data_IF_100532767383
#
_entry.id   IF_100532767383
#
_cell.length_a   1.000
_cell.length_b   1.000
_cell.length_c   1.000
_cell.angle_alpha   90.00
_cell.angle_beta   90.00
_cell.angle_gamma   90.00
#
_symmetry.space_group_name_H-M   'P 1'
#
loop_
_entity.id
_entity.type
_entity.pdbx_description
1 polymer ?
#
# COMPACT_ATOMS: atom_id res chain seq x y z
N UNK A 1 -22.12 -5.25 -25.32
CA UNK A 1 -20.95 -4.28 -26.36
C UNK A 1 -20.75 -2.57 -25.83
N UNK A 2 -22.40 -2.16 -25.81
CA UNK A 2 -22.39 -0.37 -25.22
C UNK A 2 -21.83 -0.69 -23.98
N UNK A 3 -22.71 -1.61 -23.05
CA UNK A 3 -22.29 -1.19 -21.56
C UNK A 3 -20.71 -1.58 -21.29
N UNK A 4 -20.16 -2.42 -21.37
CA UNK A 4 -18.71 -2.22 -21.45
C UNK A 4 -17.56 -0.74 -21.84
N UNK A 5 -18.21 -0.01 -23.08
CA UNK A 5 -17.92 1.19 -23.31
C UNK A 5 -17.62 2.47 -22.15
N UNK A 6 -19.46 2.04 -21.74
CA UNK A 6 -19.87 3.19 -20.91
C UNK A 6 -18.75 3.33 -19.52
N UNK A 7 -18.94 1.35 -18.79
CA UNK A 7 -17.98 1.35 -18.13
C UNK A 7 -16.13 1.77 -17.51
N UNK A 8 -15.78 1.74 -19.20
CA UNK A 8 -14.34 2.16 -19.09
C UNK A 8 -14.27 3.99 -19.20
N UNK A 9 -15.24 4.29 -19.75
CA UNK A 9 -15.32 6.04 -20.03
C UNK A 9 -15.75 6.69 -18.52
N UNK A 10 -16.53 5.87 -17.60
CA UNK A 10 -17.00 6.57 -16.43
C UNK A 10 -15.44 5.97 -15.42
N UNK A 11 -14.88 5.00 -15.71
CA UNK A 11 -13.38 4.96 -14.68
C UNK A 11 -12.24 5.93 -15.35
N UNK A 12 -12.14 6.50 -16.67
CA UNK A 12 -11.54 7.46 -17.27
C UNK A 12 -11.56 8.76 -16.84
N UNK A 13 -12.99 9.24 -16.78
CA UNK A 13 -13.45 9.95 -15.89
C UNK A 13 -13.06 10.42 -13.95
N UNK A 14 -13.46 8.98 -13.61
CA UNK A 14 -12.88 9.22 -12.26
C UNK A 14 -11.51 9.01 -11.96
N UNK A 15 -10.82 8.61 -12.90
CA UNK A 15 -9.29 9.21 -12.72
C UNK A 15 -8.74 10.05 -12.66
N UNK A 16 -9.10 11.38 -13.86
CA UNK A 16 -8.96 12.64 -14.09
C UNK A 16 -9.48 12.96 -12.87
N UNK A 17 -10.72 13.17 -12.53
CA UNK A 17 -11.04 13.79 -10.95
C UNK A 17 -10.80 13.59 -10.08
N UNK A 18 -9.60 12.29 -9.90
CA UNK A 18 -8.99 11.73 -8.67
C UNK A 18 -7.25 12.67 -8.98
N UNK A 19 -6.83 12.38 -9.55
CA UNK A 19 -5.97 13.60 -10.19
C UNK A 19 -5.83 15.19 -9.84
N UNK A 20 -6.94 15.86 -10.65
CA UNK A 20 -7.51 16.88 -10.09
C UNK A 20 -7.10 17.00 -8.64
N UNK A 21 -8.19 16.27 -7.87
CA UNK A 21 -8.21 16.43 -6.71
C UNK A 21 -6.84 16.61 -5.67
N UNK A 22 -6.39 15.63 -6.11
CA UNK A 22 -5.11 15.12 -5.99
C UNK A 22 -3.89 16.41 -6.15
N UNK A 23 -3.97 17.27 -7.28
CA UNK A 23 -3.02 18.43 -7.86
C UNK A 23 -3.49 19.38 -6.70
N UNK A 24 -4.81 19.98 -6.16
CA UNK A 24 -5.15 20.82 -5.44
C UNK A 24 -5.23 20.93 -3.98
N UNK A 25 -4.28 19.71 -3.87
CA UNK A 25 -3.73 19.31 -2.06
C UNK A 25 -2.02 19.82 -1.93
N UNK A 26 -2.05 21.07 -1.48
CA UNK A 26 -0.45 20.99 -0.91
C UNK A 26 -0.46 19.75 -0.03
N UNK A 27 -0.01 18.68 0.25
CA UNK A 27 0.06 17.59 1.26
C UNK A 27 0.46 16.80 0.08
N UNK A 28 0.96 15.60 1.21
CA UNK A 28 1.09 14.09 1.14
C UNK A 28 -0.03 13.91 0.65
N UNK A 29 -0.30 12.79 -0.66
CA UNK A 29 -1.88 12.32 -0.52
C UNK A 29 -1.44 10.50 -0.69
N UNK A 30 -2.26 9.53 0.10
CA UNK A 30 -2.25 8.71 0.22
C UNK A 30 -3.83 8.03 -0.95
N UNK A 31 -3.48 7.10 -2.06
CA UNK A 31 -4.61 6.67 -2.75
C UNK A 31 -4.51 5.20 -2.87
N UNK A 32 -5.92 4.68 -2.13
CA UNK A 32 -6.03 2.93 -1.77
C UNK A 32 -6.84 3.00 -2.70
N UNK A 33 -6.24 2.04 -4.12
CA UNK A 33 -6.99 1.09 -4.79
C UNK A 33 -7.54 0.24 -4.44
N UNK A 34 -8.57 -0.28 -4.50
CA UNK A 34 -9.07 -1.59 -5.07
C UNK A 34 -8.68 -2.47 -6.07
N UNK A 35 -8.69 -3.34 -5.58
CA UNK A 35 -7.99 -4.75 -6.85
C UNK A 35 -8.52 -4.90 -7.85
N UNK A 36 -10.12 -4.60 -8.19
CA UNK A 36 -10.48 -4.62 -9.92
C UNK A 36 -10.13 -3.32 -10.69
N UNK A 37 -9.79 -2.07 -9.74
CA UNK A 37 -9.43 -0.83 -10.52
C UNK A 37 -8.00 -0.52 -10.62
N UNK A 38 -7.15 -1.31 -10.24
CA UNK A 38 -5.60 -0.75 -9.63
C UNK A 38 -5.07 -1.08 -10.95
N UNK A 39 -5.13 -2.23 -11.84
CA UNK A 39 -4.20 -2.42 -13.43
C UNK A 39 -4.94 -1.47 -14.17
N UNK A 40 -6.19 -1.49 -14.40
CA UNK A 40 -6.76 -0.18 -15.25
C UNK A 40 -6.19 1.04 -14.51
N UNK A 41 -5.83 1.78 -13.77
CA UNK A 41 -5.39 3.17 -12.74
C UNK A 41 -3.93 2.88 -13.59
N UNK A 42 -3.18 1.53 -13.18
CA UNK A 42 -1.32 1.81 -13.58
C UNK A 42 -1.82 2.24 -15.46
N UNK A 43 -2.65 1.47 -16.26
CA UNK A 43 -2.83 1.45 -17.81
C UNK A 43 -2.88 2.86 -17.91
N UNK A 44 -4.45 3.76 -17.13
CA UNK A 44 -4.29 4.81 -17.33
C UNK A 44 -3.03 5.42 -17.26
N UNK A 45 -2.32 5.67 -16.31
CA UNK A 45 -1.11 6.45 -16.08
C UNK A 45 -0.37 6.48 -16.89
N UNK A 46 -0.42 5.24 -17.42
CA UNK A 46 1.24 5.30 -18.18
C UNK A 46 0.82 5.86 -19.91
N UNK A 47 -0.67 5.39 -19.96
CA UNK A 47 -1.06 5.99 -21.47
C UNK A 47 -1.24 7.68 -21.53
N UNK A 48 -1.62 7.95 -20.38
CA UNK A 48 -2.05 9.56 -20.37
C UNK A 48 -0.42 10.44 -19.67
N UNK A 49 0.68 9.69 -19.67
CA UNK A 49 2.04 10.20 -19.11
C UNK A 49 1.74 10.69 -17.52
N UNK A 50 0.82 10.55 -16.95
CA UNK A 50 0.36 11.01 -15.49
C UNK A 50 1.81 11.21 -14.43
N UNK A 51 3.13 10.00 -14.80
CA UNK A 51 3.84 9.64 -14.02
C UNK A 51 5.43 11.27 -14.34
N UNK A 52 4.91 11.30 -15.56
CA UNK A 52 6.35 12.71 -16.25
C UNK A 52 5.26 13.57 -15.64
N UNK A 53 4.50 14.15 -16.09
CA UNK A 53 3.44 15.08 -15.11
C UNK A 53 3.71 15.48 -13.81
N UNK A 54 3.37 14.27 -12.85
CA UNK A 54 3.84 14.65 -11.25
C UNK A 54 5.57 14.68 -11.39
N UNK A 55 6.01 14.10 -12.05
CA UNK A 55 7.52 14.60 -11.76
C UNK A 55 7.96 16.00 -11.86
N UNK A 56 7.52 16.79 -13.30
CA UNK A 56 7.82 17.53 -13.71
C UNK A 56 7.17 19.05 -13.02
N UNK A 57 5.93 18.63 -11.58
CA UNK A 57 5.22 19.34 -10.78
C UNK A 57 5.62 19.41 -9.39
N UNK A 58 7.24 18.28 -9.16
CA UNK A 58 7.90 18.08 -8.15
C UNK A 58 7.59 16.98 -7.43
N UNK A 59 6.50 16.17 -7.65
CA UNK A 59 5.66 15.49 -6.90
C UNK A 59 6.51 13.79 -7.39
N UNK A 60 6.49 12.64 -6.28
CA UNK A 60 7.03 12.02 -6.46
C UNK A 60 5.83 10.69 -6.17
N UNK A 61 6.52 9.41 -7.16
CA UNK A 61 5.02 8.48 -7.04
C UNK A 61 5.15 7.38 -6.47
N UNK A 62 4.87 6.55 -5.28
CA UNK A 62 5.43 5.50 -4.00
C UNK A 62 4.16 4.32 -4.55
N UNK A 63 4.68 3.03 -5.17
CA UNK A 63 3.22 2.60 -5.24
C UNK A 63 3.57 0.87 -4.25
N UNK A 64 2.95 1.18 -3.38
CA UNK A 64 3.01 0.16 -2.61
C UNK A 64 2.14 -1.26 -2.36
N UNK A 65 2.77 -2.65 -2.82
CA UNK A 65 2.58 -3.84 -2.99
C UNK A 65 1.67 -4.35 -1.98
N UNK A 66 1.33 -5.17 -1.73
CA UNK A 66 1.57 -6.22 -0.29
C UNK A 66 1.27 -7.88 -0.73
N UNK A 67 2.18 -8.44 -0.70
CA UNK A 67 2.70 -9.64 -1.14
C UNK A 67 1.82 -10.78 0.70
N UNK A 68 0.97 -11.56 -0.12
CA UNK A 68 0.47 -12.19 1.56
C UNK A 68 0.45 -13.87 1.22
N UNK A 69 0.10 -14.78 2.84
CA UNK A 69 0.58 -15.96 3.14
C UNK A 69 -0.44 -16.75 2.10
N UNK A 70 -1.71 -16.12 2.23
CA UNK A 70 -2.87 -16.91 1.43
C UNK A 70 -2.63 -17.02 -0.03
N UNK A 71 -2.41 -16.33 -0.61
CA UNK A 71 -2.87 -15.77 -1.64
C UNK A 71 -1.13 -15.24 -2.84
N UNK A 72 -0.07 -16.12 -2.09
CA UNK A 72 1.48 -15.81 -2.60
C UNK A 72 1.67 -15.81 -3.76
N UNK A 73 1.30 -16.43 -4.80
CA UNK A 73 1.47 -16.47 -5.63
C UNK A 73 0.36 -15.23 -7.03
N UNK A 74 -0.51 -15.49 -5.83
CA UNK A 74 -1.26 -14.42 -6.88
C UNK A 74 -0.80 -13.06 -6.79
N UNK A 75 -0.26 -12.34 -5.59
CA UNK A 75 0.33 -11.37 -5.07
C UNK A 75 1.54 -11.04 -5.38
N UNK A 76 2.57 -12.20 -5.66
CA UNK A 76 3.61 -11.83 -6.51
C UNK A 76 3.03 -11.94 -7.84
N UNK A 77 2.34 -12.75 -8.75
CA UNK A 77 2.00 -11.90 -9.89
C UNK A 77 1.46 -10.37 -10.39
N UNK A 78 0.11 -9.87 -9.39
CA UNK A 78 0.36 -8.76 -9.28
C UNK A 78 1.39 -8.33 -9.32
N UNK A 79 2.11 -8.40 -8.26
CA UNK A 79 3.55 -7.44 -8.07
C UNK A 79 4.10 -7.93 -9.28
N UNK A 80 4.49 -8.47 -10.43
CA UNK A 80 5.24 -8.89 -11.25
C UNK A 80 4.30 -7.73 -12.69
N UNK A 81 2.98 -7.46 -12.71
CA UNK A 81 2.63 -6.89 -13.41
C UNK A 81 2.98 -5.05 -12.51
N UNK A 82 2.77 -4.83 -12.28
CA UNK A 82 3.28 -3.50 -11.09
C UNK A 82 4.49 -3.10 -12.32
N UNK A 83 5.79 -4.30 -11.36
CA UNK A 83 7.01 -3.90 -12.03
C UNK A 83 7.03 -3.70 -13.23
N UNK A 84 6.49 -4.63 -14.32
CA UNK A 84 6.32 -4.49 -16.11
C UNK A 84 6.23 -3.13 -16.35
N UNK A 85 4.81 -2.95 -15.44
CA UNK A 85 4.67 -0.88 -16.21
C UNK A 85 5.25 -0.30 -15.34
N UNK A 86 5.90 -0.31 -14.52
CA UNK A 86 6.53 1.49 -13.68
C UNK A 86 7.85 0.99 -13.47
N UNK A 87 8.61 -0.01 -13.59
CA UNK A 87 9.72 -0.58 -13.02
C UNK A 87 10.11 0.61 -13.75
N UNK A 88 10.37 0.69 -14.62
CA UNK A 88 11.58 1.43 -15.71
C UNK A 88 11.22 3.01 -15.64
N UNK A 89 10.08 3.66 -14.76
CA UNK A 89 9.61 4.94 -14.87
C UNK A 89 11.19 5.25 -13.45
N UNK A 90 11.65 6.06 -13.95
CA UNK A 90 12.46 6.68 -13.29
C UNK A 90 11.90 7.33 -11.55
N UNK A 91 10.50 8.36 -11.83
CA UNK A 91 9.95 9.18 -10.90
C UNK A 91 9.48 8.17 -10.11
N UNK A 92 8.79 7.09 -10.45
CA UNK A 92 8.42 6.23 -9.50
C UNK A 92 9.08 4.73 -8.51
N UNK A 93 8.57 5.19 -7.47
CA UNK A 93 9.52 4.05 -6.54
C UNK A 93 8.06 2.92 -5.98
N UNK A 94 8.77 2.08 -5.71
CA UNK A 94 8.05 0.38 -5.47
C UNK A 94 8.46 0.24 -3.58
N UNK A 95 7.54 0.16 -3.35
CA UNK A 95 7.88 -0.78 -1.45
C UNK A 95 6.69 -2.12 -1.89
N UNK A 96 7.57 -3.08 -0.91
CA UNK A 96 6.88 -3.99 -1.11
C UNK A 96 6.49 -4.59 0.33
N UNK A 97 5.12 -4.66 0.88
CA UNK A 97 4.58 -5.52 2.40
C UNK A 97 4.70 -6.72 2.55
N UNK A 98 5.17 -7.10 3.31
CA UNK A 98 5.18 -8.90 3.51
C UNK A 98 4.10 -8.66 4.73
N UNK A 99 2.92 -9.50 3.94
CA UNK A 99 1.58 -9.22 4.97
C UNK A 99 1.36 -11.21 5.71
N UNK A 100 2.01 -10.91 7.28
CA UNK A 100 1.63 -12.66 7.49
C UNK A 100 0.44 -12.53 8.10
N UNK A 101 -1.00 -11.82 8.00
CA UNK A 101 -2.24 -11.86 8.79
C UNK A 101 -2.57 -12.75 8.67
N UNK A 102 -2.31 -13.42 7.16
CA UNK A 102 -3.32 -14.79 6.47
C UNK A 102 -2.37 -16.61 6.66
N UNK A 103 -1.37 -15.99 7.41
CA UNK A 103 -0.40 -16.68 7.07
C UNK A 103 0.98 -16.33 6.97
N UNK A 104 2.65 -17.32 7.01
CA UNK A 104 3.66 -17.08 6.63
C UNK A 104 3.40 -16.50 5.11
N UNK A 105 4.40 -15.64 5.31
CA UNK A 105 4.36 -15.28 3.69
C UNK A 105 5.86 -15.92 2.69
N UNK A 106 5.26 -17.12 1.70
CA UNK A 106 5.80 -17.74 1.20
C UNK A 106 5.08 -19.08 0.61
N UNK A 107 5.83 -19.97 -0.19
CA UNK A 107 5.11 -21.18 -0.09
C UNK A 107 6.44 -22.04 -0.72
N UNK A 108 6.19 -23.49 -0.37
CA UNK A 108 7.01 -24.41 0.26
C UNK A 108 8.19 -24.33 0.01
N UNK A 109 8.50 -23.14 1.34
CA UNK A 109 9.71 -23.20 1.97
C UNK A 109 10.23 -21.57 1.25
N UNK A 110 9.62 -20.95 0.24
CA UNK A 110 10.02 -20.24 -1.03
C UNK A 110 9.27 -18.88 0.04
N UNK A 111 10.34 -18.21 0.27
CA UNK A 111 10.16 -16.75 0.73
C UNK A 111 10.05 -15.78 -1.00
N UNK A 112 9.50 -14.67 -0.43
CA UNK A 112 9.06 -13.50 -1.73
C UNK A 112 10.73 -13.06 -2.11
N UNK A 113 11.57 -13.28 -1.31
CA UNK A 113 13.32 -12.69 -1.79
C UNK A 113 13.61 -13.91 -2.60
N UNK A 114 13.13 -15.26 -2.73
CA UNK A 114 13.78 -16.16 -3.27
C UNK A 114 12.77 -16.07 -4.82
N UNK A 115 11.76 -15.67 -4.86
CA UNK A 115 11.08 -15.60 -6.15
C UNK A 115 11.73 -15.10 -7.73
N UNK A 116 11.11 -15.43 -8.34
CA UNK A 116 11.89 -14.88 -9.29
C UNK A 116 11.52 -13.06 -9.91
N UNK A 117 10.07 -13.16 -9.67
CA UNK A 117 9.82 -11.46 -9.26
C UNK A 117 10.53 -10.87 -8.52
N UNK A 118 10.73 -11.29 -7.40
CA UNK A 118 11.89 -10.85 -6.95
C UNK A 118 13.31 -10.48 -7.26
N UNK A 119 13.96 -11.40 -7.63
CA UNK A 119 15.13 -11.38 -8.32
C UNK A 119 15.42 -10.31 -9.74
N UNK A 120 14.60 -10.31 -10.44
CA UNK A 120 14.44 -9.61 -11.33
C UNK A 120 13.94 -8.04 -11.41
N UNK A 121 13.95 -7.40 -10.20
CA UNK A 121 13.21 -6.61 -9.91
C UNK A 121 13.45 -5.33 -8.76
N UNK A 122 14.95 -6.45 -8.08
CA UNK A 122 15.73 -5.65 -6.63
C UNK A 122 16.11 -4.75 -6.72
N UNK A 123 16.55 -4.09 -7.99
CA UNK A 123 16.70 -2.91 -7.91
C UNK A 123 15.89 -1.55 -8.20
N UNK A 124 14.98 -2.22 -8.77
CA UNK A 124 13.61 -1.25 -8.73
C UNK A 124 12.72 -0.96 -7.61
N UNK A 125 12.83 -1.81 -6.46
CA UNK A 125 12.56 -1.98 -5.05
C UNK A 125 13.38 -1.22 -3.79
N UNK A 126 12.35 0.20 -3.65
CA UNK A 126 13.40 0.77 -2.75
C UNK A 126 13.64 -0.16 -1.28
N UNK A 127 12.34 -0.48 -0.52
CA UNK A 127 12.41 -1.64 0.41
C UNK A 127 11.41 -2.41 0.01
N UNK A 128 11.69 -3.66 0.96
CA UNK A 128 10.47 -5.02 1.18
C UNK A 128 10.91 -4.72 3.21
N UNK A 129 9.43 -4.82 3.20
CA UNK A 129 8.99 -4.64 4.79
C UNK A 129 8.21 -5.27 5.72
N UNK A 130 8.75 -6.05 6.51
CA UNK A 130 7.72 -6.93 7.23
C UNK A 130 6.79 -6.23 8.08
N UNK A 131 5.23 -6.64 7.62
CA UNK A 131 3.95 -6.47 8.44
C UNK A 131 4.60 -6.94 9.92
N UNK A 132 4.29 -6.20 10.98
CA UNK A 132 4.21 -6.74 12.25
C UNK A 132 3.08 -8.09 12.44
N UNK A 133 3.38 -9.24 12.67
CA UNK A 133 2.40 -10.18 13.21
C UNK A 133 1.86 -9.70 14.50
N UNK A 134 0.25 -9.61 14.83
CA UNK A 134 -0.14 -9.26 15.94
C UNK A 134 -0.66 -10.81 16.37
N UNK A 135 0.20 -11.89 16.58
CA UNK A 135 -0.24 -13.37 17.35
C UNK A 135 -0.78 -13.38 18.19
N UNK A 136 -0.64 -12.42 19.02
CA UNK A 136 -1.42 -12.59 20.40
C UNK A 136 -2.60 -12.17 20.64
N UNK A 137 -3.60 -13.03 21.13
CA UNK A 137 -4.84 -13.57 20.99
C UNK A 137 -5.58 -12.51 21.31
N UNK A 138 -5.20 -11.23 22.51
CA UNK A 138 -5.60 -10.00 22.86
C UNK A 138 -5.29 -9.08 22.01
N UNK A 139 -3.96 -8.94 21.32
CA UNK A 139 -3.51 -8.11 20.44
C UNK A 139 -4.49 -8.15 19.39
N UNK A 140 -4.99 -9.37 18.59
CA UNK A 140 -5.34 -9.92 17.70
C UNK A 140 -6.84 -9.12 17.48
N UNK A 141 -7.77 -9.92 18.83
CA UNK A 141 -8.80 -9.42 18.99
C UNK A 141 -9.17 -7.52 19.33
N UNK A 142 -8.39 -6.59 19.66
CA UNK A 142 -7.68 -5.35 19.96
C UNK A 142 -8.19 -4.89 18.59
N UNK A 143 -6.76 -5.52 17.30
CA UNK A 143 -6.79 -5.12 15.70
C UNK A 143 -8.34 -5.06 15.29
N UNK A 144 -8.94 -6.47 15.50
CA UNK A 144 -10.14 -6.29 14.48
C UNK A 144 -11.11 -5.43 15.13
N UNK A 145 -11.16 -5.33 16.90
CA UNK A 145 -11.67 -4.04 17.16
C UNK A 145 -11.62 -3.10 16.55
N UNK A 146 -10.72 -1.96 16.37
CA UNK A 146 -9.97 -1.29 15.41
C UNK A 146 -10.19 -0.90 14.37
N UNK A 147 -10.16 -1.92 13.64
CA UNK A 147 -10.76 -2.49 11.97
C UNK A 147 -12.32 -1.81 11.77
N UNK A 148 -12.95 -3.06 12.93
CA UNK A 148 -14.49 -3.18 12.98
C UNK A 148 -15.40 -1.67 13.14
N UNK A 149 -14.22 -0.86 13.74
CA UNK A 149 -14.79 0.78 14.48
C UNK A 149 -14.22 1.41 13.12
N UNK A 150 -13.69 1.46 12.18
CA UNK A 150 -13.24 1.97 11.15
C UNK A 150 -11.92 3.13 11.38
N UNK A 151 -12.13 3.13 12.62
CA UNK A 151 -10.71 4.38 13.35
C UNK A 151 -9.68 4.28 13.07
N UNK A 152 -8.75 5.36 12.88
CA UNK A 152 -7.44 5.11 13.06
C UNK A 152 -7.00 4.92 14.42
N UNK A 153 -5.72 4.16 14.57
CA UNK A 153 -4.94 3.99 15.63
C UNK A 153 -4.99 5.27 16.66
N UNK A 154 -5.01 6.47 16.32
CA UNK A 154 -5.18 7.81 17.21
C UNK A 154 -6.18 7.75 17.89
N UNK A 155 -7.43 8.00 16.70
CA UNK A 155 -8.75 8.00 17.21
C UNK A 155 -8.94 6.93 17.88
N UNK A 156 -8.65 5.79 18.12
CA UNK A 156 -9.27 4.89 19.39
C UNK A 156 -8.40 4.66 20.13
N UNK A 157 -7.26 5.08 20.49
CA UNK A 157 -6.40 5.34 21.55
C UNK A 157 -7.10 6.10 22.33
N UNK A 158 -7.50 7.29 21.72
CA UNK A 158 -7.73 8.40 22.06
C UNK A 158 -9.21 8.35 22.65
N UNK A 159 -9.82 7.63 22.56
CA UNK A 159 -11.38 6.93 22.75
C UNK A 159 -11.39 6.71 23.86
N UNK A 160 -12.63 7.54 24.95
CA UNK A 160 -12.54 7.17 26.34
C UNK A 160 -13.63 5.93 26.15
N UNK A 161 -14.53 5.56 25.70
CA UNK A 161 -15.10 4.26 25.37
C UNK A 161 -14.69 2.96 25.05
N UNK A 162 -13.19 3.11 24.43
CA UNK A 162 -12.53 2.24 24.87
C UNK A 162 -11.65 1.46 26.02
N UNK A 163 -11.10 0.37 26.26
CA UNK A 163 -11.01 -0.36 27.56
C UNK A 163 -9.56 0.17 27.65
N UNK A 164 -9.05 0.86 29.40
CA UNK A 164 -7.65 1.55 29.33
C UNK A 164 -6.61 -0.15 28.40
N UNK A 165 -6.61 -1.16 28.65
CA UNK A 165 -5.71 -2.38 28.03
C UNK A 165 -5.91 -2.22 27.08
N UNK A 166 -6.83 -2.27 26.03
CA UNK A 166 -7.42 -2.47 24.54
C UNK A 166 -6.34 -0.71 24.14
N UNK A 167 -6.32 0.38 24.36
CA UNK A 167 -6.02 1.39 23.63
C UNK A 167 -4.45 1.56 24.16
N UNK A 168 -3.72 0.65 25.57
CA UNK A 168 -2.27 0.26 25.20
C UNK A 168 -1.73 -0.39 24.62
N UNK A 169 -2.84 -1.70 24.52
CA UNK A 169 -2.15 -2.22 23.23
C UNK A 169 -2.36 -2.14 21.46
N UNK A 170 -3.05 -1.32 21.37
CA UNK A 170 -2.74 -0.74 19.82
C UNK A 170 -2.37 0.38 19.82
N UNK A 171 -1.96 1.29 21.15
CA UNK A 171 -0.40 1.89 20.93
C UNK A 171 0.59 1.27 20.62
N UNK A 172 0.70 0.30 21.50
CA UNK A 172 1.96 -0.51 21.08
C UNK A 172 2.25 -1.23 19.69
N UNK A 173 0.73 -1.14 19.26
CA UNK A 173 0.73 -2.01 17.64
C UNK A 173 0.76 -0.99 16.53
N UNK A 174 0.82 0.66 16.92
CA UNK A 174 0.91 1.57 16.26
C UNK A 174 2.21 1.87 16.48
N UNK A 175 3.53 1.59 17.02
CA UNK A 175 4.63 1.75 17.66
C UNK A 175 5.33 0.63 16.61
N UNK A 176 4.87 -0.62 16.63
CA UNK A 176 5.82 -1.35 15.68
C UNK A 176 5.21 -1.24 14.13
N UNK A 177 4.26 -0.90 14.38
CA UNK A 177 3.84 -0.06 12.58
C UNK A 177 4.77 0.91 12.16
N UNK A 178 4.93 1.72 13.36
CA UNK A 178 5.75 3.36 12.76
C UNK A 178 7.39 2.59 12.45
N UNK A 179 7.89 2.02 13.49
CA UNK A 179 9.42 1.26 13.89
C UNK A 179 9.74 0.74 12.32
N UNK A 180 8.29 -0.19 11.77
CA UNK A 180 8.74 -0.82 10.44
C UNK A 180 9.07 0.47 9.36
N UNK A 181 8.01 1.36 9.03
CA UNK A 181 7.79 2.12 8.50
C UNK A 181 9.09 3.49 8.45
N UNK A 182 9.90 3.68 9.50
CA UNK A 182 10.96 4.23 9.72
C UNK A 182 12.26 3.56 9.07
N UNK A 183 11.80 2.44 8.90
CA UNK A 183 13.12 1.93 7.98
C UNK A 183 13.63 2.54 6.24
N UNK A 184 12.58 2.96 6.36
CA UNK A 184 12.46 3.94 5.16
C UNK A 184 12.33 5.38 5.13
N UNK A 185 13.36 5.82 4.47
CA UNK A 185 13.37 7.42 5.35
C UNK A 185 12.56 8.12 4.02
N UNK A 186 11.42 7.72 3.72
CA UNK A 186 10.10 7.65 3.28
C UNK A 186 9.12 8.72 3.62
N UNK A 187 8.97 8.44 4.75
CA UNK A 187 7.71 8.78 5.68
C UNK A 187 8.49 10.04 6.47
N UNK A 188 9.70 10.08 6.57
CA UNK A 188 10.45 11.02 7.04
C UNK A 188 10.88 12.76 6.47
N UNK A 189 9.96 12.94 6.09
CA UNK A 189 10.05 14.28 5.47
C UNK A 189 9.28 15.02 6.04
N UNK A 190 7.74 14.57 6.49
CA UNK A 190 7.19 15.60 7.71
C UNK A 190 7.15 15.13 9.29
N UNK A 191 7.27 16.21 9.44
CA UNK A 191 7.40 16.59 10.68
C UNK A 191 6.50 15.08 11.52
N UNK A 192 6.77 14.47 11.99
CA UNK A 192 6.32 13.56 13.21
C UNK A 192 5.58 14.51 14.48
N UNK A 193 4.37 14.97 14.08
CA UNK A 193 3.68 15.65 15.44
C UNK A 193 3.46 15.18 16.80
#
# INVERSE_FOLDING_TARGET
KLLADDHITIMKHAFDEMLESCEALDANVVIDVGASSFVPMLEYCEKNGVYDLWQSMGHSCILHSIITGKDFLDTCKMFGIVMEKTGRVPSVSSIVWLNPFAGPVGMDGIGFDETVVYKENKEHIKAVLPMPAFTNETMHHDFLALMEAGKTFDEFIHDPANRLMSRQRVRMMQDEVYKVMGRTNIFLKGEMI
#
